data_IF_576568938009
#
_entry.id   IF_576568938009
#
_cell.length_a   1.000
_cell.length_b   1.000
_cell.length_c   1.000
_cell.angle_alpha   90.00
_cell.angle_beta   90.00
_cell.angle_gamma   90.00
#
_symmetry.space_group_name_H-M   'P 1'
#
loop_
_entity.id
_entity.type
_entity.pdbx_description
1 polymer ?
#
# COMPACT_ATOMS: atom_id res chain seq x y z
N UNK A 1 -37.23 -17.15 10.13
CA UNK A 1 -36.42 -18.11 10.50
C UNK A 1 -36.60 -19.67 10.01
N UNK A 2 -35.79 -19.40 9.01
CA UNK A 2 -36.10 -20.55 7.44
C UNK A 2 -34.58 -21.67 7.95
N UNK A 3 -34.80 -22.63 7.95
CA UNK A 3 -33.38 -23.04 7.89
C UNK A 3 -34.08 -24.30 6.75
N UNK A 4 -33.62 -24.00 5.74
CA UNK A 4 -33.36 -25.06 4.75
C UNK A 4 -31.92 -26.02 4.81
N UNK A 5 -31.87 -26.99 5.07
CA UNK A 5 -31.19 -27.95 5.51
C UNK A 5 -30.90 -29.04 4.41
N UNK A 6 -30.08 -28.41 3.32
CA UNK A 6 -29.64 -29.77 2.52
C UNK A 6 -28.58 -30.35 3.00
N UNK A 7 -28.65 -31.78 3.13
CA UNK A 7 -28.03 -32.86 3.89
C UNK A 7 -26.86 -33.03 3.19
N UNK A 8 -26.11 -32.42 1.50
CA UNK A 8 -25.09 -32.78 0.96
C UNK A 8 -24.03 -31.75 0.69
N UNK A 9 -23.99 -30.57 1.09
CA UNK A 9 -23.34 -29.68 1.43
C UNK A 9 -22.38 -29.56 2.48
N UNK A 10 -21.47 -30.06 2.17
CA UNK A 10 -20.44 -30.15 3.55
C UNK A 10 -19.99 -28.53 3.91
N UNK A 11 -20.37 -27.64 5.06
CA UNK A 11 -20.28 -27.05 4.79
C UNK A 11 -18.86 -26.22 5.18
N UNK A 12 -18.21 -25.52 4.24
CA UNK A 12 -16.59 -24.77 3.90
C UNK A 12 -16.71 -24.54 5.73
N UNK A 13 -15.68 -25.18 5.87
CA UNK A 13 -15.07 -24.72 7.07
C UNK A 13 -14.50 -23.89 7.28
N UNK A 14 -14.90 -22.64 7.76
CA UNK A 14 -13.57 -21.54 8.02
C UNK A 14 -12.38 -21.90 8.65
N UNK A 15 -11.38 -21.54 8.05
CA UNK A 15 -10.25 -21.74 8.83
C UNK A 15 -9.25 -20.77 9.55
N UNK A 16 -10.29 -19.11 9.66
CA UNK A 16 -9.67 -18.36 10.52
C UNK A 16 -11.03 -17.09 10.20
N UNK A 17 -10.76 -15.77 11.02
CA UNK A 17 -11.17 -14.92 10.86
C UNK A 17 -11.98 -14.30 9.61
N UNK A 18 -13.22 -13.64 9.44
CA UNK A 18 -13.64 -12.98 8.23
C UNK A 18 -12.99 -11.60 7.94
N UNK A 19 -12.75 -11.88 6.67
CA UNK A 19 -11.61 -10.47 6.06
C UNK A 19 -12.38 -9.89 5.03
N UNK A 20 -12.01 -8.19 4.75
CA UNK A 20 -12.31 -7.22 3.90
C UNK A 20 -11.25 -6.95 2.98
N UNK A 21 -11.40 -6.89 1.83
CA UNK A 21 -10.42 -5.90 1.22
C UNK A 21 -11.07 -4.76 0.70
N UNK A 22 -10.47 -3.61 1.27
CA UNK A 22 -11.21 -2.63 0.23
C UNK A 22 -10.44 -2.12 -0.86
N UNK A 23 -11.12 -1.52 -2.05
CA UNK A 23 -10.22 -0.86 -2.83
C UNK A 23 -10.00 0.21 -2.42
N UNK A 24 -10.98 1.17 -2.69
CA UNK A 24 -10.97 2.50 -2.91
C UNK A 24 -10.97 3.09 -1.32
N UNK A 25 -10.92 4.21 -1.58
CA UNK A 25 -10.91 5.86 -0.75
C UNK A 25 -12.00 6.26 -0.46
N UNK A 26 -13.31 5.86 0.34
CA UNK A 26 -14.13 6.79 0.50
C UNK A 26 -14.68 8.21 0.45
N UNK A 27 -13.40 9.04 0.43
CA UNK A 27 -13.06 10.57 0.15
C UNK A 27 -13.02 10.76 -0.88
N UNK A 28 -12.52 9.78 -1.84
CA UNK A 28 -12.34 10.05 -3.13
C UNK A 28 -12.85 9.21 -3.97
N UNK A 29 -13.64 8.80 -3.79
CA UNK A 29 -15.13 7.74 -4.37
C UNK A 29 -16.07 7.62 -4.19
N UNK A 30 -17.19 8.21 -5.18
CA UNK A 30 -18.25 8.30 -5.06
C UNK A 30 -19.00 6.69 -3.91
N UNK A 31 -19.77 7.03 -3.45
CA UNK A 31 -20.71 5.58 -2.98
C UNK A 31 -20.95 4.83 -3.29
N UNK A 32 -21.42 5.04 -4.68
CA UNK A 32 -22.23 3.81 -5.31
C UNK A 32 -21.05 2.78 -5.91
N UNK A 33 -19.60 3.42 -6.24
CA UNK A 33 -18.85 3.08 -7.03
C UNK A 33 -17.71 2.70 -6.01
N UNK A 34 -18.01 2.31 -4.58
CA UNK A 34 -16.87 1.78 -3.61
C UNK A 34 -16.78 0.34 -3.52
N UNK A 35 -15.61 -0.41 -4.29
CA UNK A 35 -15.26 -1.62 -4.18
C UNK A 35 -14.53 -2.28 -3.02
N UNK A 36 -15.49 -3.62 -2.68
CA UNK A 36 -15.18 -4.14 -1.72
C UNK A 36 -15.53 -5.44 -1.82
N UNK A 37 -14.33 -6.46 -1.28
CA UNK A 37 -14.43 -7.98 -1.42
C UNK A 37 -14.56 -8.15 -0.08
N UNK A 38 -15.88 -9.21 0.39
CA UNK A 38 -16.12 -9.90 1.65
C UNK A 38 -15.37 -11.48 1.59
N UNK A 39 -14.00 -11.61 2.09
CA UNK A 39 -13.60 -13.17 2.02
C UNK A 39 -13.75 -13.87 3.46
N UNK A 40 -13.73 -15.09 3.22
CA UNK A 40 -14.22 -15.75 4.43
C UNK A 40 -12.47 -17.14 4.10
N UNK A 41 -11.67 -16.99 5.02
CA UNK A 41 -10.66 -17.97 4.48
C UNK A 41 -11.00 -19.46 4.62
N UNK A 42 -11.17 -20.09 3.96
CA UNK A 42 -11.50 -21.65 3.47
C UNK A 42 -9.90 -22.72 3.34
N UNK A 43 -10.13 -23.98 3.64
CA UNK A 43 -9.37 -24.59 3.10
C UNK A 43 -8.95 -25.01 1.59
N UNK A 44 -8.03 -25.94 1.10
CA UNK A 44 -7.46 -25.62 0.13
C UNK A 44 -8.06 -26.49 -0.96
N UNK A 45 -9.31 -26.84 -0.89
CA UNK A 45 -10.08 -27.32 -1.50
C UNK A 45 -11.84 -26.88 -2.16
N UNK A 46 -11.74 -25.99 -1.23
CA UNK A 46 -12.88 -25.16 -1.71
C UNK A 46 -13.02 -24.52 -2.49
N UNK A 47 -13.64 -24.78 -4.02
CA UNK A 47 -13.97 -24.57 -5.16
C UNK A 47 -15.43 -23.33 -5.06
N UNK A 48 -15.25 -21.52 -5.23
CA UNK A 48 -15.94 -21.23 -5.35
C UNK A 48 -17.19 -21.48 -6.63
N UNK A 49 -18.33 -20.89 -6.64
CA UNK A 49 -19.42 -21.34 -7.51
C UNK A 49 -20.05 -19.66 -7.53
N UNK A 50 -20.71 -19.69 -8.75
CA UNK A 50 -21.14 -18.04 -9.36
C UNK A 50 -20.80 -17.30 -8.81
N UNK A 51 -21.05 -15.86 -8.26
CA UNK A 51 -20.54 -14.47 -7.24
C UNK A 51 -19.43 -14.73 -6.76
N UNK A 52 -19.32 -16.19 -6.23
CA UNK A 52 -18.37 -16.21 -5.33
C UNK A 52 -17.21 -16.99 -5.91
N UNK A 53 -15.53 -16.71 -5.66
CA UNK A 53 -14.96 -16.87 -6.17
C UNK A 53 -13.88 -17.37 -5.23
N UNK A 54 -12.72 -18.62 -4.99
CA UNK A 54 -11.97 -19.20 -4.30
C UNK A 54 -10.90 -18.13 -5.04
N UNK A 55 -9.65 -17.48 -4.14
CA UNK A 55 -8.56 -16.66 -4.61
C UNK A 55 -7.28 -16.98 -3.11
N UNK A 56 -6.26 -17.26 -3.78
CA UNK A 56 -4.91 -17.34 -3.00
C UNK A 56 -4.63 -16.11 -2.97
N UNK A 57 -4.39 -15.85 -1.53
CA UNK A 57 -3.89 -14.61 -0.98
C UNK A 57 -2.14 -14.89 -0.72
N UNK A 58 -1.11 -14.21 -1.12
CA UNK A 58 0.29 -14.77 -1.09
C UNK A 58 0.34 -14.12 0.72
N UNK A 59 2.25 -14.86 0.82
CA UNK A 59 2.49 -13.96 1.99
C UNK A 59 3.21 -12.72 1.69
N UNK A 60 2.67 -11.87 2.45
CA UNK A 60 3.28 -10.58 1.88
C UNK A 60 3.59 -9.86 3.33
N UNK A 61 4.62 -8.97 2.74
CA UNK A 61 5.26 -7.76 4.51
C UNK A 61 4.32 -6.73 4.15
N UNK A 62 3.49 -7.02 5.28
CA UNK A 62 2.20 -6.10 5.97
C UNK A 62 2.67 -5.04 6.94
N UNK A 63 2.17 -3.52 6.89
CA UNK A 63 2.11 -2.98 8.41
C UNK A 63 0.35 -3.06 8.88
N UNK A 64 1.12 -3.33 10.32
CA UNK A 64 -0.74 -3.83 10.68
C UNK A 64 -1.23 -2.84 12.36
N UNK A 65 -2.27 -2.20 12.03
CA UNK A 65 -2.66 -2.06 13.55
C UNK A 65 -4.36 -2.17 13.71
N UNK A 66 -4.49 -2.43 15.00
CA UNK A 66 -5.20 -3.25 15.43
C UNK A 66 -6.02 -1.84 16.52
N UNK A 67 -7.58 -2.04 15.83
CA UNK A 67 -8.78 -0.81 16.77
C UNK A 67 -10.02 -1.96 17.58
N UNK A 68 -10.60 -0.74 18.23
CA UNK A 68 -11.66 -1.35 18.64
C UNK A 68 -12.65 -0.15 18.87
N UNK A 69 -14.15 -0.69 18.47
CA UNK A 69 -15.09 0.05 18.19
C UNK A 69 -14.73 1.21 16.58
N UNK A 70 -16.16 0.98 16.19
CA UNK A 70 -16.91 1.45 14.90
C UNK A 70 -16.04 3.02 14.78
N UNK A 71 -16.15 3.74 16.02
CA UNK A 71 -15.78 5.54 15.67
C UNK A 71 -14.25 5.55 15.68
N UNK A 72 -13.28 4.33 15.82
CA UNK A 72 -12.16 4.58 15.90
C UNK A 72 -11.64 4.07 14.22
N UNK A 73 -12.67 3.25 13.30
CA UNK A 73 -11.76 2.83 12.32
C UNK A 73 -11.20 3.58 11.63
N UNK A 74 -11.55 5.22 11.50
CA UNK A 74 -10.38 6.03 10.26
C UNK A 74 -9.67 6.68 11.44
N UNK A 75 -9.21 6.95 12.31
CA UNK A 75 -7.92 7.10 13.52
C UNK A 75 -7.59 5.53 13.16
N UNK A 76 -7.51 4.53 13.22
CA UNK A 76 -6.99 3.70 12.30
C UNK A 76 -5.84 3.77 11.59
N UNK A 77 -7.09 3.74 10.18
CA UNK A 77 -6.60 4.15 8.66
C UNK A 77 -5.11 5.56 8.98
N UNK A 78 -5.67 6.26 9.46
CA UNK A 78 -4.89 7.89 9.56
C UNK A 78 -3.34 7.08 10.06
N UNK A 79 -3.25 6.78 11.30
CA UNK A 79 -2.57 6.29 12.37
C UNK A 79 -1.79 5.28 11.31
N UNK A 80 -1.36 4.04 10.85
CA UNK A 80 -0.81 2.70 9.88
C UNK A 80 -0.48 3.93 8.80
N UNK A 81 -1.18 4.47 8.24
CA UNK A 81 -0.76 5.10 6.64
C UNK A 81 0.34 6.25 7.29
N UNK A 82 0.11 7.03 8.31
CA UNK A 82 1.22 8.02 8.70
C UNK A 82 2.43 7.18 9.40
N UNK A 83 2.63 5.94 9.75
CA UNK A 83 3.13 5.72 10.34
C UNK A 83 4.33 5.10 9.19
N UNK A 84 3.38 4.36 8.09
CA UNK A 84 4.07 3.90 6.96
C UNK A 84 4.97 5.01 5.90
N UNK A 85 4.46 6.05 6.03
CA UNK A 85 5.30 7.40 5.77
C UNK A 85 6.20 7.81 6.21
N UNK A 86 5.97 7.60 7.56
CA UNK A 86 7.00 7.99 8.12
C UNK A 86 8.47 7.26 8.35
N UNK A 87 7.98 5.71 8.05
CA UNK A 87 9.34 4.59 7.93
C UNK A 87 9.98 4.65 6.39
N UNK A 88 9.34 5.63 5.53
CA UNK A 88 9.40 5.31 3.97
C UNK A 88 9.12 3.99 2.93
N UNK A 89 7.68 3.16 4.05
CA UNK A 89 7.39 2.55 3.17
C UNK A 89 6.65 3.16 1.65
N UNK A 90 5.70 2.12 1.32
CA UNK A 90 4.61 2.61 0.33
C UNK A 90 3.46 1.18 0.07
N UNK A 91 2.12 1.75 -0.26
CA UNK A 91 1.48 0.98 -0.45
C UNK A 91 1.59 -0.07 -1.87
N UNK A 92 1.37 -0.93 -1.46
CA UNK A 92 1.79 -2.02 -2.75
C UNK A 92 0.40 -2.92 -3.35
N UNK A 93 -0.94 -2.54 -2.29
CA UNK A 93 -1.93 -3.17 -2.67
C UNK A 93 -3.04 -2.74 -1.59
N UNK A 94 -4.32 -2.99 -2.44
CA UNK A 94 -5.21 -2.62 -1.46
C UNK A 94 -5.51 -3.02 0.21
N UNK A 95 -5.50 -2.47 1.12
CA UNK A 95 -5.89 -2.93 2.93
C UNK A 95 -6.86 -4.04 2.66
N UNK A 96 -6.16 -4.87 3.69
CA UNK A 96 -7.26 -6.43 4.45
C UNK A 96 -7.60 -5.63 5.45
N UNK A 97 -8.69 -5.52 6.04
CA UNK A 97 -9.13 -5.67 7.52
C UNK A 97 -9.49 -7.26 7.48
N UNK A 98 -9.13 -7.23 8.82
CA UNK A 98 -9.65 -9.26 9.46
C UNK A 98 -10.04 -8.83 10.66
N UNK A 99 -11.51 -8.51 10.62
CA UNK A 99 -12.64 -9.05 11.99
C UNK A 99 -12.02 -10.01 12.87
N UNK A 100 -11.81 -9.91 14.06
CA UNK A 100 -11.14 -10.80 15.02
C UNK A 100 -12.19 -10.56 16.41
N UNK A 101 -13.57 -9.81 16.31
CA UNK A 101 -14.42 -10.24 17.53
C UNK A 101 -15.97 -10.69 16.53
N UNK A 102 -16.60 -11.40 17.02
CA UNK A 102 -17.29 -12.12 17.03
C UNK A 102 -18.88 -11.33 16.47
N UNK A 103 -19.79 -11.53 16.07
CA UNK A 103 -21.40 -10.63 16.09
C UNK A 103 -21.93 -10.89 17.02
N UNK A 104 -22.11 -8.71 17.83
CA UNK A 104 -22.66 -8.78 19.14
C UNK A 104 -22.16 -8.33 19.77
N UNK A 105 -20.65 -8.68 19.44
CA UNK A 105 -19.56 -7.95 20.56
C UNK A 105 -19.55 -7.12 19.97
N UNK A 106 -18.34 -5.98 20.33
CA UNK A 106 -17.45 -4.70 20.42
C UNK A 106 -16.98 -4.62 19.34
N UNK A 107 -16.93 -4.19 17.96
CA UNK A 107 -16.10 -4.44 16.60
C UNK A 107 -14.47 -4.15 17.43
N UNK A 108 -13.87 -5.89 16.68
CA UNK A 108 -12.07 -5.32 16.90
C UNK A 108 -11.67 -5.94 15.52
N UNK A 109 -10.73 -4.85 15.24
CA UNK A 109 -10.29 -5.43 13.80
C UNK A 109 -8.84 -5.39 13.99
N UNK A 110 -7.71 -5.57 12.46
CA UNK A 110 -6.79 -5.51 12.23
C UNK A 110 -6.69 -5.30 11.45
N UNK A 111 -6.18 -3.93 10.73
CA UNK A 111 -5.96 -3.35 9.51
C UNK A 111 -4.22 -3.96 8.88
N UNK A 112 -4.49 -4.54 7.61
CA UNK A 112 -3.09 -5.27 7.42
C UNK A 112 -2.98 -4.62 5.79
N UNK A 113 -1.70 -3.75 5.80
CA UNK A 113 -1.61 -2.90 4.75
C UNK A 113 -0.47 -3.55 3.88
N UNK A 114 -0.63 -4.12 2.76
CA UNK A 114 0.71 -4.59 1.75
C UNK A 114 1.67 -3.42 1.67
N UNK A 115 3.06 -3.68 1.94
CA UNK A 115 3.70 -2.74 2.05
C UNK A 115 4.79 -3.18 0.92
N UNK A 116 5.84 -1.99 0.00
CA UNK A 116 6.84 -1.78 -0.12
C UNK A 116 7.88 -1.14 0.34
N UNK A 117 9.09 -1.49 0.28
CA UNK A 117 10.27 -0.54 1.23
C UNK A 117 10.60 0.01 -0.19
N UNK A 118 10.78 1.32 -0.29
CA UNK A 118 11.32 2.15 -1.32
C UNK A 118 13.25 1.97 -0.71
N UNK A 119 13.95 1.47 -1.91
CA UNK A 119 14.84 2.04 -1.91
C UNK A 119 15.53 3.27 -1.88
N UNK A 120 15.93 4.09 -1.28
CA UNK A 120 15.79 5.49 -1.19
C UNK A 120 16.84 5.81 -2.30
N UNK A 121 16.28 5.83 -3.16
CA UNK A 121 17.28 6.66 -4.46
C UNK A 121 17.90 7.63 -3.49
N UNK A 122 19.33 7.86 -3.82
CA UNK A 122 20.06 8.87 -3.08
C UNK A 122 19.69 10.28 -3.83
N UNK A 123 19.30 11.55 -2.81
CA UNK A 123 18.58 12.17 -3.77
C UNK A 123 19.10 13.40 -4.19
N UNK A 124 18.62 13.81 -5.78
CA UNK A 124 18.76 14.67 -6.69
C UNK A 124 19.77 15.73 -5.51
N UNK A 125 20.98 15.63 -5.66
CA UNK A 125 22.27 16.53 -4.94
C UNK A 125 22.01 17.76 -5.78
N UNK A 126 21.12 18.47 -5.60
CA UNK A 126 21.31 19.73 -5.98
C UNK A 126 23.44 20.14 -6.50
N UNK A 127 23.42 19.88 -7.58
CA UNK A 127 25.19 19.97 -7.92
C UNK A 127 25.22 22.06 -7.34
N UNK A 128 25.41 21.85 -6.76
CA UNK A 128 25.91 23.18 -6.55
C UNK A 128 26.98 23.92 -7.77
N UNK A 129 26.40 24.02 -8.72
CA UNK A 129 27.46 24.50 -9.95
C UNK A 129 28.27 26.02 -9.14
N UNK A 130 29.41 25.41 -9.03
CA UNK A 130 30.73 26.49 -8.66
C UNK A 130 30.61 27.64 -9.88
N UNK A 131 30.41 29.15 -9.56
CA UNK A 131 30.93 30.22 -10.63
C UNK A 131 31.93 29.83 -11.19
N UNK A 132 32.52 29.36 -12.66
CA UNK A 132 32.92 29.42 -13.36
C UNK A 132 34.40 30.67 -13.10
N UNK A 133 35.64 30.07 -12.80
CA UNK A 133 36.56 30.74 -12.64
C UNK A 133 36.73 31.68 -14.01
N UNK A 134 36.72 32.80 -14.27
CA UNK A 134 37.12 33.63 -14.86
C UNK A 134 38.31 33.92 -15.59
N UNK A 135 38.83 32.46 -16.28
CA UNK A 135 40.59 32.73 -17.10
C UNK A 135 40.60 34.23 -17.68
N UNK A 136 41.07 34.68 -17.28
CA UNK A 136 41.67 35.99 -17.81
C UNK A 136 42.86 35.84 -18.45
N UNK A 137 42.46 35.81 -20.18
CA UNK A 137 43.61 35.47 -21.15
C UNK A 137 44.35 37.10 -21.28
N UNK A 138 45.64 36.55 -20.68
CA UNK A 138 46.41 37.61 -20.81
C UNK A 138 47.02 37.73 -22.80
N UNK A 139 46.23 39.39 -23.11
CA UNK A 139 46.98 39.06 -24.54
C UNK A 139 48.37 39.43 -24.39
N UNK A 140 48.95 38.78 -24.95
CA UNK A 140 50.69 39.39 -25.56
C UNK A 140 50.69 39.84 -26.86
N UNK A 141 50.50 41.38 -27.26
CA UNK A 141 51.39 41.23 -28.50
C UNK A 141 52.33 41.95 -28.13
N UNK A 142 53.66 41.00 -29.30
CA UNK A 142 54.91 41.76 -29.88
C UNK A 142 54.91 41.77 -31.17
N UNK A 143 55.08 42.49 -32.28
CA UNK A 143 55.74 43.34 -33.03
C UNK A 143 56.28 42.66 -34.14
N UNK A 144 56.37 42.93 -35.03
CA UNK A 144 57.26 42.61 -36.23
C UNK A 144 58.64 42.99 -36.52
N UNK A 145 59.52 42.50 -36.87
CA UNK A 145 60.08 42.91 -38.04
C UNK A 145 61.60 42.52 -38.95
N UNK A 146 61.45 42.60 -40.25
CA UNK A 146 62.62 42.62 -41.19
C UNK A 146 63.99 42.22 -40.87
N UNK A 147 64.94 41.00 -41.76
CA UNK A 147 65.54 41.70 -42.23
C UNK A 147 66.41 40.64 -43.28
N UNK A 148 66.32 40.41 -44.50
CA UNK A 148 67.85 40.11 -45.56
C UNK A 148 68.35 38.74 -45.15
N UNK A 149 68.57 38.16 -46.43
CA UNK A 149 69.54 37.79 -47.46
C UNK A 149 69.18 37.74 -48.80
#
# INVERSE_FOLDING_TARGET
>A
MVSVGCSTCSRPTTSGPSLAKFYDDPAKVAKKNLRCDLCAPVGPHVTGSGDIQTKEIGGWQVATVVYQGEENVRRAYDEVYDWLHAQGYHEADAPVEKYLSALGEELRAEIAVPVIKKELMPGRQKIKRAPAKKTTRKTRAKTASAKKT
#
